data_IF_810044351026
#
_entry.id   IF_810044351026
#
_cell.length_a   1.000
_cell.length_b   1.000
_cell.length_c   1.000
_cell.angle_alpha   90.00
_cell.angle_beta   90.00
_cell.angle_gamma   90.00
#
_symmetry.space_group_name_H-M   'P 1'
#
loop_
_entity.id
_entity.type
_entity.pdbx_description
1 polymer ?
#
# COMPACT_ATOMS: atom_id res chain seq x y z
N UNK A 1 4.20 -10.42 13.21
CA UNK A 1 3.53 -10.81 12.26
C UNK A 1 2.52 -11.80 11.83
N UNK A 2 2.06 -12.05 13.71
CA UNK A 2 0.78 -13.37 14.01
C UNK A 2 -0.54 -11.87 14.35
N UNK A 3 -0.08 -10.96 14.72
CA UNK A 3 -1.34 -9.85 14.89
C UNK A 3 -1.70 -9.05 12.98
N UNK A 4 -0.72 -8.89 12.04
CA UNK A 4 -0.96 -8.36 10.47
C UNK A 4 -2.01 -9.40 10.25
N UNK A 5 -1.71 -11.02 10.09
CA UNK A 5 -2.16 -11.83 9.50
C UNK A 5 -3.44 -12.04 10.52
N UNK A 6 -3.46 -11.74 11.56
CA UNK A 6 -5.03 -11.32 12.10
C UNK A 6 -5.85 -10.26 11.58
N UNK A 7 -5.33 -9.44 11.25
CA UNK A 7 -5.66 -8.14 10.85
C UNK A 7 -6.09 -8.33 9.41
N UNK A 8 -5.87 -9.32 8.24
CA UNK A 8 -6.33 -9.31 7.26
C UNK A 8 -7.57 -10.35 6.92
N UNK A 9 -7.88 -11.40 8.34
CA UNK A 9 -8.73 -12.04 9.03
C UNK A 9 -9.81 -11.34 9.37
N UNK A 10 -9.63 -10.11 9.95
CA UNK A 10 -10.38 -8.63 10.29
C UNK A 10 -10.92 -8.05 9.21
N UNK A 11 -10.16 -7.51 8.15
CA UNK A 11 -11.17 -6.79 6.97
C UNK A 11 -11.38 -7.67 6.20
N UNK A 12 -11.78 -8.86 5.69
CA UNK A 12 -12.22 -10.25 5.46
C UNK A 12 -13.52 -10.39 6.43
N UNK A 13 -13.59 -10.50 7.82
CA UNK A 13 -15.14 -10.52 8.76
C UNK A 13 -15.42 -9.39 8.61
N UNK A 14 -15.07 -8.14 8.62
CA UNK A 14 -15.87 -7.06 8.52
C UNK A 14 -16.59 -6.90 7.11
N UNK A 15 -16.15 -6.81 6.33
CA UNK A 15 -17.07 -7.55 4.40
C UNK A 15 -17.86 -7.97 4.76
N UNK A 16 -17.67 -9.48 5.30
CA UNK A 16 -18.54 -10.59 5.25
C UNK A 16 -19.83 -9.96 6.37
N UNK A 17 -19.40 -9.34 7.60
CA UNK A 17 -20.35 -8.88 8.53
C UNK A 17 -21.86 -7.72 7.77
N UNK A 18 -21.28 -7.07 7.11
CA UNK A 18 -21.63 -5.92 6.12
C UNK A 18 -21.97 -6.38 4.87
N UNK A 19 -21.79 -7.37 4.43
CA UNK A 19 -22.11 -8.08 2.96
C UNK A 19 -21.76 -7.37 1.61
N UNK A 20 -20.45 -6.69 2.19
CA UNK A 20 -19.61 -5.98 1.37
C UNK A 20 -18.66 -7.57 0.28
N UNK A 21 -18.62 -7.17 -0.75
CA UNK A 21 -17.57 -7.57 -1.73
C UNK A 21 -15.86 -7.75 -0.87
N UNK A 22 -15.80 -9.45 -0.91
CA UNK A 22 -14.43 -9.40 0.30
C UNK A 22 -12.87 -9.02 -0.22
N UNK A 23 -12.83 -8.17 -1.07
CA UNK A 23 -11.08 -8.04 -1.56
C UNK A 23 -10.37 -6.98 -0.81
N UNK A 24 -11.12 -6.74 -0.12
CA UNK A 24 -9.80 -5.44 0.46
C UNK A 24 -8.82 -6.12 1.32
N UNK A 25 -9.12 -7.03 2.49
CA UNK A 25 -8.37 -8.30 2.59
C UNK A 25 -7.31 -8.60 1.34
N UNK A 26 -7.23 -9.19 0.64
CA UNK A 26 -6.36 -9.54 -0.41
C UNK A 26 -5.59 -8.36 -1.31
N UNK A 27 -6.69 -7.40 -1.16
CA UNK A 27 -5.73 -5.78 -1.55
C UNK A 27 -4.63 -6.19 -0.66
N UNK A 28 -4.54 -5.94 1.13
CA UNK A 28 -3.75 -5.99 1.86
C UNK A 28 -2.82 -6.95 2.64
N UNK A 29 -2.95 -8.27 1.62
CA UNK A 29 -1.94 -9.20 1.62
C UNK A 29 -0.46 -8.42 0.90
N UNK A 30 -0.69 -8.07 0.10
CA UNK A 30 0.81 -7.25 -0.31
C UNK A 30 1.93 -6.73 0.39
N UNK A 31 1.39 -5.57 0.97
CA UNK A 31 2.07 -5.09 2.33
C UNK A 31 2.55 -6.33 3.62
N UNK A 32 1.69 -7.22 3.74
CA UNK A 32 1.84 -8.33 4.17
C UNK A 32 2.68 -9.26 4.05
N UNK A 33 2.47 -9.72 2.98
CA UNK A 33 4.12 -10.17 2.02
C UNK A 33 5.21 -9.53 2.57
N UNK A 34 5.40 -8.69 1.55
CA UNK A 34 6.88 -7.82 1.86
C UNK A 34 7.24 -7.90 3.29
N UNK A 35 6.33 -7.42 3.84
CA UNK A 35 7.05 -7.21 5.63
C UNK A 35 7.54 -8.77 6.41
N UNK A 36 6.27 -9.76 5.37
CA UNK A 36 7.15 -11.65 5.87
C UNK A 36 8.66 -11.72 5.53
N UNK A 37 8.68 -10.81 4.31
CA UNK A 37 9.81 -11.39 3.15
C UNK A 37 10.87 -11.00 4.21
N UNK A 38 10.81 -9.67 4.69
CA UNK A 38 12.24 -9.06 5.18
C UNK A 38 12.75 -9.24 6.96
N UNK A 39 11.04 -9.85 7.48
CA UNK A 39 11.79 -9.89 9.14
C UNK A 39 11.07 -11.54 9.12
N UNK A 40 11.01 -12.67 8.34
CA UNK A 40 10.93 -13.90 8.13
C UNK A 40 11.81 -14.64 7.61
N UNK A 41 11.05 -14.57 6.40
CA UNK A 41 11.74 -15.49 5.04
C UNK A 41 13.51 -14.84 4.85
N UNK A 42 13.49 -13.94 4.54
CA UNK A 42 15.22 -13.51 4.15
C UNK A 42 16.17 -14.07 5.26
N UNK A 43 15.60 -13.98 6.77
CA UNK A 43 15.97 -14.23 8.07
C UNK A 43 16.33 -16.10 8.10
N UNK A 44 15.57 -16.45 8.01
CA UNK A 44 15.34 -17.95 7.30
C UNK A 44 16.24 -18.57 6.42
N UNK A 45 16.44 -17.89 5.30
CA UNK A 45 16.89 -17.85 4.39
C UNK A 45 19.03 -17.80 4.24
N UNK A 46 18.97 -16.97 5.44
CA UNK A 46 20.54 -16.42 5.97
C UNK A 46 20.80 -16.86 6.67
N UNK A 47 19.96 -17.73 7.59
CA UNK A 47 20.56 -19.07 8.96
C UNK A 47 20.28 -17.95 10.20
N UNK A 48 20.04 -16.54 9.87
CA UNK A 48 19.81 -15.54 11.11
C UNK A 48 18.97 -14.58 11.82
N UNK A 49 18.32 -14.12 12.13
CA UNK A 49 17.94 -12.79 12.56
C UNK A 49 18.67 -11.39 12.76
N UNK A 50 19.49 -11.97 13.20
CA UNK A 50 20.43 -10.71 12.80
C UNK A 50 20.80 -10.30 11.81
N UNK A 51 20.40 -10.75 10.60
CA UNK A 51 20.41 -10.18 9.21
C UNK A 51 18.92 -9.80 8.69
N UNK A 52 17.81 -9.87 9.47
CA UNK A 52 16.26 -9.19 9.04
C UNK A 52 16.76 -7.95 9.09
N UNK A 53 15.68 -7.19 8.35
CA UNK A 53 15.31 -5.45 8.53
C UNK A 53 15.20 -4.84 9.59
N UNK A 54 16.21 -3.97 10.29
CA UNK A 54 16.25 -3.47 11.51
C UNK A 54 14.35 -2.53 12.01
N UNK A 55 14.52 -2.48 12.74
CA UNK A 55 13.27 -1.70 13.52
C UNK A 55 13.45 0.10 13.55
N UNK A 56 13.82 0.54 12.67
CA UNK A 56 14.75 2.21 12.37
C UNK A 56 14.94 2.70 11.58
N UNK A 57 14.80 4.10 10.74
CA UNK A 57 15.32 4.52 9.52
C UNK A 57 16.68 4.33 8.90
N UNK A 58 17.82 4.54 9.81
CA UNK A 58 19.29 4.12 9.11
C UNK A 58 19.12 3.00 9.17
N UNK A 59 18.53 2.18 9.91
CA UNK A 59 19.08 0.73 9.99
C UNK A 59 18.68 -0.17 9.00
N UNK A 60 17.02 0.18 8.53
CA UNK A 60 16.62 0.25 7.10
C UNK A 60 17.16 0.60 5.90
N UNK A 61 18.03 1.53 5.85
CA UNK A 61 18.77 1.87 4.66
C UNK A 61 20.11 1.11 4.67
N UNK A 62 20.56 0.69 6.20
CA UNK A 62 21.96 -0.30 6.02
C UNK A 62 21.59 -1.73 5.89
N UNK A 63 20.07 -2.20 5.80
CA UNK A 63 19.95 -3.20 5.52
C UNK A 63 19.72 -3.50 4.03
N UNK A 64 19.23 -2.48 3.05
CA UNK A 64 18.77 -2.02 1.74
C UNK A 64 20.48 -1.77 0.76
N UNK A 65 21.43 -1.11 1.48
CA UNK A 65 22.84 -1.24 1.08
C UNK A 65 23.46 -2.79 1.00
N UNK A 66 23.63 -3.07 2.36
CA UNK A 66 23.98 -4.57 2.43
C UNK A 66 22.93 -5.59 1.41
N UNK A 67 22.13 -5.70 1.66
CA UNK A 67 21.43 -6.40 0.04
C UNK A 67 21.27 -6.00 -1.21
N UNK A 68 21.45 -5.02 -1.16
CA UNK A 68 22.23 -4.25 -2.34
C UNK A 68 23.62 -4.89 -3.33
N UNK A 69 24.21 -4.81 -2.10
CA UNK A 69 25.88 -5.64 -2.05
C UNK A 69 25.89 -7.29 -2.20
N UNK A 70 25.11 -7.87 -1.48
CA UNK A 70 25.12 -9.38 -1.63
C UNK A 70 24.45 -9.53 -2.70
N UNK A 71 23.03 -8.78 -3.41
CA UNK A 71 21.67 -9.57 -4.02
C UNK A 71 21.71 -9.05 -5.14
N UNK A 72 22.63 -7.75 -5.32
CA UNK A 72 22.71 -6.85 -6.50
C UNK A 72 21.08 -7.03 -6.94
N UNK A 73 20.35 -6.24 -5.84
CA UNK A 73 18.75 -6.54 -6.26
C UNK A 73 18.34 -5.44 -7.08
N UNK A 74 19.27 -4.43 -7.82
CA UNK A 74 18.65 -3.69 -8.45
C UNK A 74 18.44 -4.10 -10.31
N UNK A 75 19.78 -5.32 -9.57
CA UNK A 75 19.02 -6.10 -11.25
C UNK A 75 18.44 -6.84 -11.40
N UNK A 76 17.45 -7.20 -10.00
CA UNK A 76 16.14 -8.70 -10.18
C UNK A 76 15.17 -8.00 -10.86
N UNK A 77 14.34 -9.02 -11.72
CA UNK A 77 13.23 -8.34 -12.59
C UNK A 77 12.14 -8.07 -11.09
N UNK A 78 12.13 -8.75 -10.24
CA UNK A 78 10.98 -8.78 -9.73
C UNK A 78 10.79 -7.12 -8.48
N UNK A 79 12.06 -7.07 -8.15
CA UNK A 79 12.64 -5.72 -8.04
C UNK A 79 12.09 -4.87 -8.87
N UNK A 80 12.39 -4.59 -9.82
CA UNK A 80 11.95 -4.18 -10.92
C UNK A 80 10.62 -3.64 -11.17
N UNK A 81 9.41 -5.32 -11.34
CA UNK A 81 8.33 -5.08 -11.36
C UNK A 81 7.55 -4.39 -9.67
N UNK A 82 8.38 -4.29 -9.07
CA UNK A 82 7.94 -3.86 -7.69
C UNK A 82 8.24 -1.83 -7.65
N UNK A 83 8.84 -1.59 -8.56
CA UNK A 83 9.43 -0.58 -8.76
C UNK A 83 8.72 0.44 -9.41
N UNK A 84 7.97 -0.54 -10.57
CA UNK A 84 7.17 -0.28 -11.44
C UNK A 84 5.45 -0.36 -10.88
N UNK A 85 5.26 -1.49 -9.99
CA UNK A 85 3.98 -0.84 -9.11
C UNK A 85 4.07 -0.08 -8.33
N UNK A 86 5.11 0.86 -7.67
CA UNK A 86 5.20 2.01 -6.50
C UNK A 86 4.83 3.17 -7.62
N UNK A 87 5.94 3.06 -8.40
CA UNK A 87 5.75 4.36 -9.39
C UNK A 87 4.22 4.31 -10.26
N UNK A 88 3.93 3.59 -10.62
CA UNK A 88 2.99 3.52 -11.81
C UNK A 88 1.73 3.91 -10.78
N UNK A 89 1.92 3.00 -9.30
CA UNK A 89 0.66 2.90 -8.02
C UNK A 89 0.18 5.02 -7.81
N UNK A 90 1.56 5.81 -7.72
CA UNK A 90 1.79 6.66 -7.63
C UNK A 90 1.48 8.07 -8.77
N UNK A 91 1.15 7.61 -9.77
CA UNK A 91 1.43 8.42 -10.80
C UNK A 91 -0.31 8.05 -11.01
N UNK A 92 -1.05 6.88 -11.22
CA UNK A 92 -2.18 6.83 -11.56
C UNK A 92 -3.20 7.17 -10.34
N UNK A 93 -2.80 7.37 -8.85
CA UNK A 93 -3.97 8.52 -7.59
C UNK A 93 -2.95 9.79 -7.93
N UNK A 94 -2.63 9.94 -8.70
CA UNK A 94 -2.45 11.41 -9.03
C UNK A 94 -3.13 11.93 -9.95
N UNK A 95 -3.30 11.34 -10.94
CA UNK A 95 -4.12 10.66 -12.26
C UNK A 95 -5.24 11.08 -11.98
N UNK A 96 -5.54 10.25 -11.30
CA UNK A 96 -7.30 9.89 -10.59
C UNK A 96 -7.83 11.17 -9.91
N UNK A 97 -6.89 11.51 -8.83
CA UNK A 97 -7.65 12.55 -8.23
C UNK A 97 -7.52 13.84 -9.39
N UNK A 98 -6.61 13.95 -10.38
CA UNK A 98 -6.83 15.25 -11.18
C UNK A 98 -7.48 15.17 -12.25
N UNK A 99 -7.97 14.10 -12.41
CA UNK A 99 -9.27 13.65 -13.35
C UNK A 99 -10.93 14.20 -12.86
N UNK A 100 -10.98 13.61 -11.78
CA UNK A 100 -11.97 13.42 -10.70
C UNK A 100 -12.29 14.69 -10.54
N UNK A 101 -11.78 15.67 -9.62
CA UNK A 101 -11.20 17.09 -9.70
C UNK A 101 -11.51 18.08 -10.80
N UNK A 102 -11.11 17.54 -11.63
CA UNK A 102 -11.29 18.53 -12.91
C UNK A 102 -12.54 18.75 -13.60
N UNK A 103 -13.71 17.61 -13.21
CA UNK A 103 -14.73 17.18 -13.51
C UNK A 103 -16.12 17.73 -12.51
N UNK A 104 -15.80 18.20 -11.38
CA UNK A 104 -16.44 18.33 -10.50
C UNK A 104 -17.74 19.01 -10.83
N UNK A 105 -18.92 19.11 -10.73
CA UNK A 105 -20.36 19.48 -11.13
C UNK A 105 -19.97 20.80 -10.41
N UNK A 106 -20.62 22.09 -10.81
CA UNK A 106 -20.42 23.47 -10.28
C UNK A 106 -21.87 23.67 -9.18
N UNK A 107 -21.65 23.13 -7.73
CA UNK A 107 -22.84 22.94 -6.83
C UNK A 107 -22.10 24.28 -5.51
N UNK A 108 -21.50 25.25 -6.09
CA UNK A 108 -20.72 26.17 -4.77
C UNK A 108 -20.64 27.37 -5.18
N UNK A 109 -20.89 28.67 -4.94
CA UNK A 109 -20.12 29.82 -5.27
C UNK A 109 -18.67 30.24 -5.17
N UNK A 110 -18.35 30.77 -5.43
CA UNK A 110 -16.64 30.99 -6.08
C UNK A 110 -16.02 31.43 -4.78
N UNK A 111 -16.74 31.92 -3.52
CA UNK A 111 -16.75 32.20 -1.82
C UNK A 111 -16.36 31.24 -1.00
N UNK A 112 -16.32 29.85 -1.59
CA UNK A 112 -16.75 28.72 -0.75
C UNK A 112 -16.20 27.59 -1.50
N UNK A 113 -15.78 26.96 -0.57
CA UNK A 113 -14.79 25.51 -0.89
C UNK A 113 -16.01 24.76 -1.66
N UNK A 114 -15.03 24.26 -2.70
CA UNK A 114 -15.93 23.25 -3.97
C UNK A 114 -16.33 21.48 -2.86
N UNK A 115 -15.47 21.48 -1.82
CA UNK A 115 -16.22 20.19 -1.07
C UNK A 115 -17.48 20.24 -0.43
N UNK A 116 -18.19 21.83 0.15
CA UNK A 116 -19.18 21.81 0.20
C UNK A 116 -20.46 21.45 -0.95
N UNK A 117 -20.19 21.42 -1.89
CA UNK A 117 -20.93 20.63 -2.78
C UNK A 117 -21.20 19.20 -2.62
N UNK A 118 -20.79 18.35 -2.08
CA UNK A 118 -21.01 16.91 -2.00
C UNK A 118 -21.48 17.36 -0.75
N UNK A 119 -22.51 16.32 -1.12
CA UNK A 119 -23.41 15.75 0.60
C UNK A 119 -23.27 14.36 0.61
N UNK A 120 -22.74 13.80 1.89
CA UNK A 120 -22.23 12.46 2.25
C UNK A 120 -23.57 11.89 2.17
N UNK A 121 -23.55 10.88 1.59
CA UNK A 121 -24.65 9.68 1.00
C UNK A 121 -25.68 10.39 0.33
N UNK A 122 -25.28 11.23 -1.09
CA UNK A 122 -26.35 11.68 -2.28
C UNK A 122 -26.39 10.65 -3.22
N UNK A 123 -27.31 10.42 -3.71
CA UNK A 123 -27.65 9.44 -4.58
C UNK A 123 -26.61 9.61 -5.55
N UNK A 124 -26.33 10.79 -5.92
CA UNK A 124 -26.06 11.49 -7.88
C UNK A 124 -24.48 11.61 -7.71
N UNK A 125 -23.65 10.94 -8.49
CA UNK A 125 -22.28 10.99 -8.70
C UNK A 125 -21.73 12.80 -9.14
N UNK A 126 -20.91 12.79 -8.42
CA UNK A 126 -20.58 14.25 -7.52
C UNK A 126 -19.61 15.29 -9.14
#
# INVERSE_FOLDING_TARGET
LLGVCCYIGREWELSYRLGMRPWISVAFTAPVAAASAVFLVYPIGQGSFSDGMPLGISGTFNFMLVFQAEHNILMHPFHQLGVAGVLGGSLFSAMHGSLVTSSLIRETTENESANNGYKFGQEEET
#
